data_IF_590266092609
#
_entry.id   IF_590266092609
#
_cell.length_a   1.000
_cell.length_b   1.000
_cell.length_c   1.000
_cell.angle_alpha   90.00
_cell.angle_beta   90.00
_cell.angle_gamma   90.00
#
_symmetry.space_group_name_H-M   'P 1'
#
loop_
_entity.id
_entity.type
_entity.pdbx_description
1 polymer ?
#
# COMPACT_ATOMS: atom_id res chain seq x y z
N UNK A 1 38.08 30.72 -21.99
CA UNK A 1 37.16 30.50 -21.14
C UNK A 1 36.39 29.51 -21.23
N UNK A 2 37.23 28.34 -20.75
CA UNK A 2 36.22 26.46 -20.46
C UNK A 2 35.15 26.44 -19.42
N UNK A 3 33.69 26.47 -19.85
CA UNK A 3 32.44 26.96 -18.82
C UNK A 3 33.01 25.32 -18.12
N UNK A 4 32.07 25.42 -16.60
CA UNK A 4 32.05 24.94 -15.75
C UNK A 4 31.73 23.71 -16.30
N UNK A 5 32.29 22.28 -16.49
CA UNK A 5 31.86 20.69 -16.79
C UNK A 5 31.39 20.05 -15.49
N UNK A 6 29.72 20.27 -16.58
CA UNK A 6 28.91 19.46 -14.82
C UNK A 6 29.61 18.56 -15.00
N UNK A 7 30.40 18.12 -13.34
CA UNK A 7 30.28 16.68 -12.83
C UNK A 7 29.08 15.92 -12.48
N UNK A 8 27.55 16.48 -12.80
CA UNK A 8 26.48 15.51 -13.01
C UNK A 8 26.38 14.05 -13.08
N UNK A 9 27.41 13.45 -13.61
CA UNK A 9 28.14 12.21 -13.68
C UNK A 9 27.37 11.23 -12.53
N UNK A 10 25.71 11.07 -12.85
CA UNK A 10 25.37 10.15 -11.97
C UNK A 10 26.15 8.81 -11.78
N UNK A 11 26.64 9.03 -10.44
CA UNK A 11 27.40 7.95 -9.99
C UNK A 11 26.73 6.28 -10.28
N UNK A 12 27.04 5.75 -11.36
CA UNK A 12 25.97 4.41 -11.33
C UNK A 12 26.25 3.92 -10.36
N UNK A 13 26.87 3.35 -8.95
CA UNK A 13 27.27 3.18 -7.66
C UNK A 13 26.18 3.53 -6.85
N UNK A 14 25.91 5.05 -6.93
CA UNK A 14 25.16 5.49 -5.68
C UNK A 14 23.12 5.62 -6.64
N UNK A 15 23.25 5.40 -7.89
CA UNK A 15 22.02 4.84 -8.77
C UNK A 15 21.29 3.36 -7.97
N UNK A 16 22.28 3.06 -7.89
CA UNK A 16 22.52 1.63 -7.61
C UNK A 16 22.04 1.11 -6.02
N UNK A 17 22.83 1.81 -5.36
CA UNK A 17 22.29 2.09 -3.77
C UNK A 17 20.62 2.78 -3.67
N UNK A 18 20.15 3.71 -4.39
CA UNK A 18 19.31 4.37 -4.36
C UNK A 18 18.23 3.27 -4.99
N UNK A 19 18.48 2.41 -5.59
CA UNK A 19 17.24 1.61 -6.24
C UNK A 19 16.81 0.28 -5.70
N UNK A 20 18.05 0.20 -4.70
CA UNK A 20 17.91 -0.80 -4.00
C UNK A 20 17.72 -0.86 -2.76
N UNK A 21 17.54 0.46 -1.81
CA UNK A 21 16.63 1.42 -0.85
C UNK A 21 14.82 1.46 -1.12
N UNK A 22 14.80 2.20 -2.64
CA UNK A 22 13.64 2.05 -2.83
C UNK A 22 12.78 0.97 -3.27
N UNK A 23 13.46 -0.08 -3.36
CA UNK A 23 12.75 -1.83 -3.24
C UNK A 23 12.42 -1.66 -2.45
N UNK A 24 13.52 -1.95 -1.17
CA UNK A 24 12.98 -2.56 0.32
C UNK A 24 11.83 -1.72 0.59
N UNK A 25 11.91 -0.25 0.30
CA UNK A 25 10.40 0.42 1.14
C UNK A 25 9.73 0.21 0.61
N UNK A 26 9.49 -0.54 -0.59
CA UNK A 26 8.27 -0.37 -1.83
C UNK A 26 7.97 -2.02 -1.29
N UNK A 27 8.59 -2.62 -0.70
CA UNK A 27 8.27 -3.74 -0.45
C UNK A 27 7.62 -3.66 1.09
N UNK A 28 7.97 -3.12 1.87
CA UNK A 28 7.33 -2.40 3.20
C UNK A 28 6.23 -2.32 2.99
N UNK A 29 5.72 -1.22 1.73
CA UNK A 29 4.59 -0.63 1.47
C UNK A 29 3.73 -1.64 1.50
N UNK A 30 4.35 -2.60 0.51
CA UNK A 30 3.37 -3.70 -0.40
C UNK A 30 3.13 -4.79 1.10
N UNK A 31 3.28 -5.07 1.89
CA UNK A 31 3.44 -6.13 3.10
C UNK A 31 2.12 -5.20 4.28
N UNK A 32 2.59 -4.15 4.24
CA UNK A 32 0.99 -3.20 4.84
C UNK A 32 -0.16 -2.87 4.33
N UNK A 33 0.44 -2.99 2.94
CA UNK A 33 -1.18 -2.65 2.13
C UNK A 33 -2.22 -3.66 1.67
N UNK A 34 -1.29 -4.98 1.31
CA UNK A 34 -1.83 -5.70 1.06
C UNK A 34 -3.39 -6.20 1.22
N UNK A 35 -4.34 -6.74 0.30
CA UNK A 35 -5.69 -7.10 0.68
C UNK A 35 -6.01 -7.99 1.58
N UNK A 36 -5.23 -8.92 2.24
CA UNK A 36 -5.16 -10.22 3.00
C UNK A 36 -4.46 -9.48 3.92
N UNK A 37 -5.52 -9.47 4.71
CA UNK A 37 -5.51 -8.65 6.08
C UNK A 37 -4.40 -9.50 7.23
N UNK A 38 -5.25 -10.66 6.85
CA UNK A 38 -4.51 -11.32 8.01
C UNK A 38 -2.73 -11.74 7.85
N UNK A 39 -2.21 -11.36 6.86
CA UNK A 39 -0.96 -11.22 5.94
C UNK A 39 -0.42 -10.23 6.66
N UNK A 40 -1.21 -9.09 7.18
CA UNK A 40 -0.47 -7.47 7.66
C UNK A 40 0.64 -8.31 8.89
N UNK A 41 1.54 -7.42 9.09
CA UNK A 41 2.80 -7.65 10.08
C UNK A 41 1.79 -6.55 10.77
N UNK A 42 2.01 -6.38 12.71
CA UNK A 42 2.31 -5.94 13.27
C UNK A 42 2.98 -4.41 13.28
N UNK A 43 2.85 -3.73 14.45
CA UNK A 43 3.73 -2.35 13.56
C UNK A 43 4.77 -2.77 14.55
N UNK A 44 5.44 -3.40 15.36
CA UNK A 44 6.53 -3.97 15.90
C UNK A 44 7.44 -4.61 14.77
N UNK A 45 6.63 -5.57 14.11
CA UNK A 45 7.67 -6.16 12.71
C UNK A 45 7.58 -5.28 12.06
N UNK A 46 7.26 -3.89 11.44
CA UNK A 46 7.69 -3.20 10.80
C UNK A 46 8.59 -2.31 11.11
N UNK A 47 9.14 -1.91 12.59
CA UNK A 47 9.74 -0.78 13.46
C UNK A 47 11.14 -2.16 12.89
N UNK A 48 11.01 -3.29 13.64
CA UNK A 48 12.10 -4.38 13.53
C UNK A 48 12.65 -4.08 12.21
N UNK A 49 11.78 -4.50 10.83
CA UNK A 49 12.33 -4.55 9.84
C UNK A 49 12.68 -3.04 9.43
N UNK A 50 12.39 -1.64 10.28
CA UNK A 50 13.11 -0.55 9.31
C UNK A 50 14.44 0.00 9.79
N UNK A 51 14.32 -1.00 11.25
CA UNK A 51 15.24 -0.59 11.99
C UNK A 51 16.97 -1.25 11.77
N UNK A 52 16.42 -2.93 10.86
CA UNK A 52 17.38 -4.13 9.93
C UNK A 52 17.22 -4.98 11.30
N UNK A 53 16.66 -5.08 11.97
CA UNK A 53 16.64 -6.66 12.97
C UNK A 53 15.97 -7.50 12.79
N UNK A 54 15.38 -6.97 11.36
CA UNK A 54 14.41 -8.04 10.63
C UNK A 54 14.39 -8.16 8.50
N UNK A 55 13.88 -9.35 8.25
CA UNK A 55 13.75 -8.89 7.07
C UNK A 55 12.42 -8.97 6.36
N UNK A 56 11.93 -8.84 4.88
CA UNK A 56 10.60 -8.37 5.17
C UNK A 56 10.28 -9.53 4.33
N UNK A 57 9.09 -9.89 4.30
CA UNK A 57 8.51 -11.15 4.44
C UNK A 57 8.55 -11.51 2.40
N UNK A 58 9.05 -12.51 1.90
CA UNK A 58 9.45 -12.64 0.39
C UNK A 58 8.14 -13.24 -0.20
N UNK A 59 6.95 -13.40 0.61
CA UNK A 59 5.77 -13.72 -0.44
C UNK A 59 4.48 -12.52 0.08
N UNK A 60 4.83 -11.72 -0.62
CA UNK A 60 4.76 -10.30 -0.76
C UNK A 60 3.03 -10.28 -2.17
N UNK A 61 1.98 -10.02 -1.76
CA UNK A 61 1.02 -10.02 -3.03
C UNK A 61 0.91 -8.43 -3.47
N UNK A 62 1.02 -7.83 -4.39
CA UNK A 62 1.10 -6.95 -5.03
C UNK A 62 0.02 -6.34 -4.99
N UNK A 63 -1.14 -6.98 -5.32
CA UNK A 63 -2.49 -6.80 -5.61
C UNK A 63 -2.95 -5.82 -4.52
N UNK A 64 -3.22 -4.80 -4.55
CA UNK A 64 -4.01 -3.73 -3.73
C UNK A 64 -4.95 -3.86 -4.19
N UNK A 65 -6.22 -4.16 -5.01
CA UNK A 65 -7.16 -4.51 -5.42
C UNK A 65 -8.06 -5.42 -4.27
N UNK A 66 -8.88 -5.28 -3.80
CA UNK A 66 -9.85 -6.20 -2.92
C UNK A 66 -10.18 -7.05 -4.87
N UNK A 67 -9.89 -8.40 -4.18
CA UNK A 67 -11.13 -9.19 -5.86
C UNK A 67 -12.20 -8.91 -5.42
N UNK A 68 -12.75 -8.21 -6.53
CA UNK A 68 -14.15 -8.18 -6.99
C UNK A 68 -14.89 -8.87 -5.86
N UNK A 69 -15.85 -8.25 -4.94
CA UNK A 69 -16.93 -9.41 -4.37
C UNK A 69 -17.63 -10.26 -5.66
N UNK A 70 -17.60 -11.45 -5.46
CA UNK A 70 -18.23 -11.91 -6.53
C UNK A 70 -19.95 -12.19 -6.43
N UNK A 71 -20.92 -11.41 -6.94
CA UNK A 71 -22.41 -11.05 -6.54
C UNK A 71 -22.53 -8.92 -6.70
N UNK A 72 -21.19 -8.47 -6.71
CA UNK A 72 -21.31 -7.13 -7.01
C UNK A 72 -21.96 -6.74 -8.19
N UNK A 73 -22.89 -6.57 -9.14
CA UNK A 73 -23.13 -5.85 -10.53
C UNK A 73 -22.99 -4.65 -10.16
N UNK A 74 -22.17 -4.10 -11.41
CA UNK A 74 -22.51 -2.51 -10.78
C UNK A 74 -24.38 -1.80 -11.11
N UNK A 75 -24.57 -1.74 -9.90
CA UNK A 75 -25.68 -1.25 -9.93
C UNK A 75 -26.16 -0.05 -10.54
N UNK A 76 -26.23 0.17 -11.57
CA UNK A 76 -27.25 1.31 -12.80
C UNK A 76 -28.21 2.05 -11.82
N UNK A 77 -28.07 2.84 -11.03
CA UNK A 77 -29.25 3.23 -10.68
C UNK A 77 -30.55 3.64 -11.80
N UNK A 78 -31.42 2.88 -10.88
CA UNK A 78 -32.79 2.55 -11.32
C UNK A 78 -33.96 2.11 -10.75
N UNK A 79 -34.19 2.79 -9.39
CA UNK A 79 -35.18 2.98 -8.79
C UNK A 79 -35.82 1.98 -8.99
N UNK A 80 -36.49 0.83 -8.32
CA UNK A 80 -37.77 0.02 -7.88
C UNK A 80 -37.33 -1.17 -6.99
N UNK A 81 -37.90 -0.57 -6.03
CA UNK A 81 -38.71 -1.75 -5.09
C UNK A 81 -38.78 -3.19 -4.92
N UNK A 82 -37.86 -3.70 -4.06
CA UNK A 82 -38.17 -4.93 -3.14
C UNK A 82 -37.13 -5.49 -2.09
N UNK A 83 -37.48 -5.09 -0.86
CA UNK A 83 -37.27 -6.01 0.22
C UNK A 83 -35.68 -7.24 0.07
N UNK A 84 -34.40 -6.83 0.20
CA UNK A 84 -33.78 -7.77 1.00
C UNK A 84 -32.67 -7.24 2.13
N UNK A 85 -32.36 -7.67 2.96
CA UNK A 85 -32.03 -6.67 4.23
C UNK A 85 -30.32 -6.21 4.11
N UNK A 86 -30.13 -5.53 2.97
CA UNK A 86 -28.74 -4.79 3.24
C UNK A 86 -28.74 -3.56 4.09
N UNK A 87 -27.97 -4.85 5.19
CA UNK A 87 -27.29 -4.16 6.26
C UNK A 87 -26.24 -2.50 5.97
N UNK A 88 -27.12 -1.05 5.93
CA UNK A 88 -26.75 0.02 5.45
C UNK A 88 -25.74 0.45 6.13
N UNK A 89 -24.41 0.48 5.71
CA UNK A 89 -23.19 0.93 6.63
C UNK A 89 -23.32 2.36 6.81
N UNK A 90 -23.89 2.50 8.03
CA UNK A 90 -24.23 4.18 8.46
C UNK A 90 -23.02 4.72 8.37
N UNK A 91 -22.20 5.81 8.02
CA UNK A 91 -21.06 6.50 7.57
C UNK A 91 -20.36 6.88 9.24
N UNK A 92 -19.44 6.19 9.90
CA UNK A 92 -18.57 6.36 10.86
C UNK A 92 -18.97 8.04 11.36
N UNK A 93 -19.93 8.57 12.18
CA UNK A 93 -19.78 9.67 12.78
C UNK A 93 -18.73 9.59 13.61
N UNK A 94 -17.36 9.97 12.81
CA UNK A 94 -16.41 10.16 13.97
C UNK A 94 -17.00 11.49 15.33
N UNK A 95 -16.77 10.71 16.33
CA UNK A 95 -17.06 12.16 17.41
C UNK A 95 -16.77 13.48 17.53
N UNK A 96 -17.00 14.23 17.16
CA UNK A 96 -16.62 15.53 17.46
C UNK A 96 -15.60 15.85 18.45
N UNK A 97 -14.39 17.04 18.00
CA UNK A 97 -13.90 17.57 19.43
C UNK A 97 -14.51 17.57 20.62
N UNK A 98 -13.57 17.22 21.57
CA UNK A 98 -14.06 17.17 23.30
C UNK A 98 -13.85 18.76 23.66
#
# INVERSE_FOLDING_TARGET
>A
MTGPENNDRINPSVALRVGAKVTEMLRIAAWCLQSDFTKRPSISVVVNVLEGLMEVDNHLDFCFTNPPVPGTTPVVDSNRDANDNATVLLPQVLSGPR
#
